data_IF_860504781539
#
_entry.id   IF_860504781539
#
_cell.length_a   1.000
_cell.length_b   1.000
_cell.length_c   1.000
_cell.angle_alpha   90.00
_cell.angle_beta   90.00
_cell.angle_gamma   90.00
#
_symmetry.space_group_name_H-M   'P 1'
#
loop_
_entity.id
_entity.type
_entity.pdbx_description
1 polymer ?
#
# COMPACT_ATOMS: atom_id res chain seq x y z
N UNK A 1 -6.87 -23.03 8.07
CA UNK A 1 -7.42 -22.97 6.75
C UNK A 1 -6.54 -23.35 5.84
N UNK A 2 -6.16 -24.46 5.22
CA UNK A 2 -4.77 -24.65 4.38
C UNK A 2 -5.55 -24.29 2.86
N UNK A 3 -5.58 -23.03 2.33
CA UNK A 3 -5.94 -22.44 1.31
C UNK A 3 -5.12 -23.17 0.25
N UNK A 4 -5.84 -23.94 -0.62
CA UNK A 4 -4.41 -24.33 -1.65
C UNK A 4 -5.16 -23.76 -3.32
N UNK A 5 -3.77 -22.66 -2.94
CA UNK A 5 -3.66 -21.83 -4.34
C UNK A 5 -3.74 -22.96 -5.37
N UNK A 6 -5.08 -22.47 -6.46
CA UNK A 6 -4.33 -23.45 -7.59
C UNK A 6 -3.16 -23.23 -8.26
N UNK A 7 -2.89 -23.90 -9.01
CA UNK A 7 -1.42 -23.98 -10.01
C UNK A 7 -1.21 -23.08 -10.66
N UNK A 8 -2.15 -21.99 -11.15
CA UNK A 8 -2.45 -20.74 -11.81
C UNK A 8 -1.66 -19.00 -11.29
N UNK A 9 -2.35 -19.80 -10.02
CA UNK A 9 -1.83 -18.73 -9.09
C UNK A 9 -0.92 -18.81 -8.21
N UNK A 10 -0.16 -20.31 -8.23
CA UNK A 10 1.02 -20.32 -7.96
C UNK A 10 2.03 -20.02 -8.98
N UNK A 11 1.87 -20.05 -9.82
CA UNK A 11 2.70 -19.36 -11.44
C UNK A 11 2.54 -18.29 -11.08
N UNK A 12 1.24 -17.55 -10.62
CA UNK A 12 1.40 -16.20 -11.00
C UNK A 12 2.23 -15.70 -9.58
N UNK A 13 2.14 -16.22 -8.38
CA UNK A 13 2.74 -15.56 -7.57
C UNK A 13 4.30 -15.89 -7.44
N UNK A 14 4.58 -17.00 -8.22
CA UNK A 14 5.84 -17.23 -8.43
C UNK A 14 6.60 -15.94 -9.01
N UNK A 15 6.10 -15.82 -10.18
CA UNK A 15 6.39 -14.55 -11.59
C UNK A 15 6.45 -13.44 -10.98
N UNK A 16 4.99 -13.12 -9.98
CA UNK A 16 5.05 -11.62 -8.86
C UNK A 16 6.40 -11.49 -7.67
N UNK A 17 6.84 -12.52 -7.08
CA UNK A 17 8.02 -12.69 -6.16
C UNK A 17 9.29 -12.28 -6.83
N UNK A 18 9.65 -13.37 -7.98
CA UNK A 18 10.35 -12.92 -8.82
C UNK A 18 11.39 -11.61 -8.99
N UNK A 19 9.82 -11.06 -9.70
CA UNK A 19 9.81 -9.67 -10.02
C UNK A 19 9.94 -8.41 -9.05
N UNK A 20 8.93 -9.03 -7.41
CA UNK A 20 9.29 -8.03 -6.34
C UNK A 20 10.74 -8.09 -5.99
N UNK A 21 11.79 -9.11 -5.94
CA UNK A 21 13.01 -9.50 -5.69
C UNK A 21 14.28 -8.66 -6.56
N UNK A 22 13.64 -8.60 -7.74
CA UNK A 22 14.16 -7.40 -9.03
C UNK A 22 14.03 -5.41 -8.64
N UNK A 23 12.54 -5.32 -8.13
CA UNK A 23 12.47 -4.41 -8.66
C UNK A 23 12.06 -3.67 -7.00
N UNK A 24 11.83 -4.41 -6.00
CA UNK A 24 12.09 -3.84 -4.74
C UNK A 24 11.79 -4.78 -3.58
N UNK A 25 13.25 -5.00 -3.64
CA UNK A 25 14.41 -5.78 -2.78
C UNK A 25 13.87 -6.37 -1.41
N UNK A 26 13.30 -5.00 -0.77
CA UNK A 26 13.04 -5.28 0.68
C UNK A 26 11.60 -5.63 0.97
N UNK A 27 10.93 -5.91 -0.11
CA UNK A 27 9.35 -6.26 -0.11
C UNK A 27 9.49 -7.63 0.32
N UNK A 28 8.42 -8.02 0.86
CA UNK A 28 8.24 -9.67 0.72
C UNK A 28 7.54 -10.17 -0.55
N UNK A 29 6.77 -9.47 -1.08
CA UNK A 29 5.58 -9.64 -2.07
C UNK A 29 5.03 -8.81 -2.57
N UNK A 30 4.99 -8.23 -3.88
CA UNK A 30 4.15 -7.14 -4.24
C UNK A 30 3.81 -7.69 -5.89
N UNK A 31 2.51 -8.62 -5.17
CA UNK A 31 1.24 -8.60 -6.26
C UNK A 31 1.10 -8.11 -7.76
N UNK A 32 0.78 -8.66 -8.88
CA UNK A 32 0.70 -7.79 -9.98
C UNK A 32 -0.46 -8.30 -10.53
N UNK A 33 -1.25 -7.44 -11.23
CA UNK A 33 -0.47 -5.81 -11.45
C UNK A 33 -0.10 -5.03 -10.65
N UNK A 34 0.37 -4.11 -10.46
CA UNK A 34 0.68 -2.95 -9.69
C UNK A 34 1.47 -1.65 -10.13
N UNK A 35 0.73 -0.52 -10.00
CA UNK A 35 1.05 0.41 -10.89
C UNK A 35 2.09 1.37 -9.43
N UNK A 36 3.14 1.90 -10.29
CA UNK A 36 4.08 2.64 -8.97
C UNK A 36 4.54 3.67 -9.58
N UNK A 37 3.80 5.05 -9.85
CA UNK A 37 4.23 6.32 -10.20
C UNK A 37 5.27 6.77 -9.25
N UNK A 38 6.55 7.05 -10.01
CA UNK A 38 7.28 7.70 -8.86
C UNK A 38 8.11 7.59 -7.93
N UNK A 39 8.26 6.29 -7.87
CA UNK A 39 8.97 5.43 -6.89
C UNK A 39 9.83 5.82 -6.18
N UNK A 40 10.96 6.86 -6.78
CA UNK A 40 11.82 6.97 -5.82
C UNK A 40 11.00 7.98 -4.55
N UNK A 41 10.04 8.20 -4.66
CA UNK A 41 9.33 8.60 -3.33
C UNK A 41 9.00 7.93 -2.56
N UNK A 42 8.94 6.41 -2.74
CA UNK A 42 9.09 5.63 -2.08
C UNK A 42 9.87 5.12 -0.92
N UNK A 43 10.08 5.17 0.48
CA UNK A 43 10.62 4.72 1.08
C UNK A 43 10.52 3.57 2.26
N UNK A 44 11.37 2.71 2.75
CA UNK A 44 10.61 1.90 4.06
C UNK A 44 10.61 0.40 2.97
N UNK A 45 9.17 0.11 2.93
CA UNK A 45 9.23 -1.55 2.83
C UNK A 45 9.43 -2.73 2.63
N UNK A 46 10.26 -3.24 4.08
CA UNK A 46 10.78 -3.82 4.68
C UNK A 46 9.40 -4.85 4.26
N UNK A 47 9.44 -6.46 4.22
CA UNK A 47 8.87 -7.46 4.46
C UNK A 47 7.27 -6.92 3.97
N UNK A 48 6.75 -5.75 2.90
CA UNK A 48 5.81 -5.59 2.16
C UNK A 48 4.98 -6.69 1.46
N UNK A 49 3.85 -6.92 1.64
CA UNK A 49 2.65 -7.80 0.87
C UNK A 49 1.89 -6.90 0.49
N UNK A 50 1.68 -7.14 -0.90
CA UNK A 50 0.54 -6.18 -1.45
C UNK A 50 -0.17 -7.35 -2.00
N UNK A 51 -1.58 -7.01 -2.44
CA UNK A 51 -2.90 -7.88 -2.89
C UNK A 51 -3.04 -7.29 -4.71
N UNK A 52 -3.10 -7.52 -5.13
CA UNK A 52 -3.78 -7.42 -6.67
C UNK A 52 -4.27 -5.85 -6.65
N UNK A 53 -3.77 -5.47 -8.36
CA UNK A 53 -4.24 -4.51 -8.42
C UNK A 53 -3.43 -2.99 -7.81
N UNK A 54 -3.03 -3.17 -7.02
CA UNK A 54 -2.16 -1.96 -6.09
C UNK A 54 -1.51 -1.32 -6.75
N UNK A 55 -2.25 0.37 -6.46
CA UNK A 55 -1.91 1.76 -7.19
C UNK A 55 -0.88 2.76 -6.04
N UNK A 56 0.40 2.91 -6.52
CA UNK A 56 1.01 4.36 -5.89
C UNK A 56 1.47 5.38 -6.95
N UNK A 57 0.22 6.88 -6.48
CA UNK A 57 0.73 7.97 -7.15
C UNK A 57 1.57 8.75 -6.33
N UNK A 58 2.80 8.71 -6.86
CA UNK A 58 4.00 9.74 -5.91
C UNK A 58 4.38 10.51 -6.89
N UNK A 59 5.02 11.25 -6.15
CA UNK A 59 5.49 12.86 -6.90
C UNK A 59 7.10 11.89 -7.94
N UNK A 60 7.90 11.42 -7.69
CA UNK A 60 9.00 10.94 -7.89
C UNK A 60 9.75 12.51 -7.55
N UNK A 61 9.59 13.41 -6.79
CA UNK A 61 10.71 14.09 -6.94
C UNK A 61 11.49 14.11 -5.57
N UNK A 62 10.68 13.83 -4.04
CA UNK A 62 11.05 14.01 -2.71
C UNK A 62 10.18 12.46 -2.27
N UNK A 63 11.12 11.93 -1.06
CA UNK A 63 10.51 11.26 -0.72
C UNK A 63 9.26 11.12 0.01
N UNK A 64 8.08 10.47 0.01
CA UNK A 64 7.07 10.99 0.07
C UNK A 64 5.53 10.06 0.77
N UNK A 65 6.25 8.81 0.39
CA UNK A 65 5.87 7.66 1.15
C UNK A 65 6.23 6.98 1.79
N UNK A 66 6.20 7.14 3.10
CA UNK A 66 6.77 5.90 4.06
C UNK A 66 6.04 4.86 4.45
N UNK A 67 6.71 3.57 4.39
CA UNK A 67 5.72 2.35 4.93
C UNK A 67 7.47 1.92 5.68
N UNK A 68 6.53 1.30 6.52
CA UNK A 68 6.97 0.64 7.75
C UNK A 68 7.32 -0.93 7.48
N UNK A 69 7.67 -1.58 8.65
CA UNK A 69 8.51 -2.76 8.15
C UNK A 69 7.08 -4.08 8.27
N UNK A 70 6.80 -4.62 7.93
CA UNK A 70 6.31 -6.29 7.58
C UNK A 70 4.38 -5.83 7.56
N UNK A 71 4.70 -4.83 7.17
CA UNK A 71 3.03 -4.45 6.49
C UNK A 71 2.71 -5.16 5.29
N UNK A 72 1.23 -5.31 5.33
CA UNK A 72 0.15 -6.04 4.45
C UNK A 72 -0.99 -5.28 3.68
N UNK A 73 -1.03 -4.97 2.60
CA UNK A 73 -2.46 -4.04 2.16
C UNK A 73 -2.77 -5.11 1.13
N UNK A 74 -4.32 -5.07 1.23
CA UNK A 74 -5.51 -5.56 0.87
C UNK A 74 -5.56 -5.04 -0.99
N UNK A 75 -6.21 -5.69 -1.32
CA UNK A 75 -6.32 -5.69 -3.21
C UNK A 75 -6.90 -4.54 -3.55
N UNK A 76 -6.33 -3.76 -4.86
CA UNK A 76 -6.75 -2.03 -4.98
C UNK A 76 -6.32 -1.62 -4.03
N UNK A 77 -5.94 -1.64 -3.18
CA UNK A 77 -5.08 -0.68 -1.94
C UNK A 77 -4.66 0.66 -3.14
N UNK A 78 -5.03 2.19 -2.73
CA UNK A 78 -4.78 3.08 -3.55
C UNK A 78 -4.03 3.96 -2.91
N UNK A 79 -2.85 4.66 -2.67
CA UNK A 79 -2.46 5.56 -2.36
C UNK A 79 -1.82 6.41 -3.53
N UNK A 80 -1.98 7.86 -2.55
CA UNK A 80 -1.77 9.34 -3.28
C UNK A 80 -0.87 9.61 -2.42
N UNK A 81 0.30 9.69 -2.33
CA UNK A 81 1.48 10.84 -1.25
C UNK A 81 2.17 11.82 -2.15
N UNK A 82 1.78 12.83 -1.77
CA UNK A 82 2.16 14.46 -3.06
C UNK A 82 2.94 15.42 -1.61
N UNK A 83 2.74 14.84 -0.43
CA UNK A 83 3.57 15.54 0.67
C UNK A 83 4.00 14.71 1.17
N UNK A 84 3.61 14.11 2.73
CA UNK A 84 3.56 13.20 3.18
C UNK A 84 2.78 12.36 3.94
N UNK A 85 3.00 11.12 3.33
CA UNK A 85 2.06 9.56 4.01
C UNK A 85 3.08 8.95 4.97
N UNK A 86 2.35 8.40 6.11
CA UNK A 86 3.48 7.36 6.88
C UNK A 86 2.59 6.68 7.53
N UNK A 87 3.21 5.56 7.18
CA UNK A 87 2.55 4.19 7.43
C UNK A 87 3.09 3.07 8.56
N UNK A 88 3.07 2.89 9.64
CA UNK A 88 3.60 2.32 10.90
C UNK A 88 4.12 0.84 10.02
N UNK A 89 4.41 0.26 11.26
CA UNK A 89 5.23 -1.04 11.36
C UNK A 89 3.57 -1.73 11.25
N UNK A 90 3.95 -2.69 11.04
CA UNK A 90 2.98 -3.74 11.20
C UNK A 90 1.40 -3.96 10.75
N UNK A 91 1.44 -2.94 9.87
CA UNK A 91 -0.11 -2.69 9.28
C UNK A 91 -0.39 -3.31 8.58
N UNK A 92 -1.49 -3.69 8.86
CA UNK A 92 -2.89 -4.74 7.73
C UNK A 92 -3.38 -3.87 7.32
N UNK A 93 -3.95 -3.80 5.93
CA UNK A 93 -4.86 -2.34 4.92
C UNK A 93 -5.89 -3.90 4.23
N UNK A 94 -7.28 -3.37 4.73
CA UNK A 94 -8.38 -4.32 4.51
C UNK A 94 -8.15 -4.00 2.52
N UNK A 95 -8.64 -4.33 1.67
CA UNK A 95 -8.72 -4.06 0.24
C UNK A 95 -9.76 -3.09 0.07
N UNK A 96 -9.16 -2.46 -1.02
CA UNK A 96 -10.32 -1.15 -1.82
C UNK A 96 -9.72 0.03 -0.70
N UNK A 97 -8.89 -0.16 0.30
CA UNK A 97 -8.70 0.85 0.82
C UNK A 97 -7.72 2.45 0.31
N UNK A 98 -8.23 3.74 0.05
CA UNK A 98 -7.65 4.51 -0.46
C UNK A 98 -7.18 5.39 0.25
N UNK A 99 -5.86 6.03 0.79
CA UNK A 99 -4.98 7.11 1.39
C UNK A 99 -4.73 8.11 0.39
N UNK A 100 -4.82 9.07 0.92
CA UNK A 100 -4.26 10.67 -0.22
C UNK A 100 -3.91 11.26 1.12
N UNK A 101 -3.01 11.94 1.19
CA UNK A 101 -2.01 13.87 1.49
C UNK A 101 -2.98 14.66 0.26
N UNK A 102 -3.39 14.22 -0.72
CA UNK A 102 -3.88 15.75 -1.39
C UNK A 102 -5.20 16.19 -0.95
N UNK A 103 -5.35 16.88 -0.52
CA UNK A 103 -6.83 18.00 -0.22
C UNK A 103 -7.39 18.62 -1.50
N UNK A 104 -8.58 17.97 -2.46
CA UNK A 104 -8.69 18.03 -3.39
C UNK A 104 -9.99 19.48 -3.24
N UNK A 105 -9.68 20.11 -2.12
CA UNK A 105 -10.84 21.63 -2.35
C UNK A 105 -11.09 21.58 -0.43
N UNK A 106 -11.86 22.37 -0.59
CA UNK A 106 -13.10 22.69 0.31
C UNK A 106 -14.05 22.66 -0.04
N UNK A 107 -15.12 21.43 0.93
CA UNK A 107 -16.56 21.21 1.10
C UNK A 107 -16.85 22.58 2.12
N UNK A 108 -17.52 23.35 1.64
CA UNK A 108 -17.88 24.74 2.46
C UNK A 108 -16.97 24.96 3.66
N UNK A 109 -15.19 25.36 3.17
CA UNK A 109 -14.55 25.90 3.89
C UNK A 109 -13.98 24.90 4.84
N UNK A 110 -14.23 23.58 4.93
CA UNK A 110 -13.62 22.50 5.52
C UNK A 110 -12.53 21.77 4.32
N UNK A 111 -10.96 21.64 4.73
CA UNK A 111 -10.53 21.01 3.93
C UNK A 111 -11.07 19.63 3.71
N UNK A 112 -11.57 18.98 2.63
CA UNK A 112 -11.53 17.53 2.35
C UNK A 112 -10.56 16.85 2.17
N UNK A 113 -9.46 16.37 3.29
CA UNK A 113 -8.58 15.61 3.38
C UNK A 113 -9.19 14.04 3.63
N UNK A 114 -8.89 13.16 2.74
CA UNK A 114 -9.57 11.70 2.96
C UNK A 114 -8.18 11.24 3.49
N UNK A 115 -8.07 11.55 4.73
CA UNK A 115 -6.84 11.02 5.44
C UNK A 115 -7.51 9.51 6.51
N UNK A 116 -7.98 8.60 6.18
CA UNK A 116 -8.22 8.02 7.04
C UNK A 116 -6.77 8.28 7.93
N UNK A 117 -6.85 8.35 9.51
CA UNK A 117 -5.71 8.96 10.01
C UNK A 117 -6.15 7.14 11.16
N UNK A 118 -5.22 6.60 10.55
CA UNK A 118 -5.21 5.32 10.90
C UNK A 118 -4.22 5.38 12.16
N UNK A 119 -3.96 5.96 13.02
CA UNK A 119 -3.27 5.67 14.41
C UNK A 119 -3.53 4.20 14.99
N UNK A 120 -2.88 3.21 14.02
CA UNK A 120 -2.95 1.68 14.49
C UNK A 120 -2.40 1.73 15.56
N UNK A 121 -2.46 1.99 17.19
CA UNK A 121 -1.81 2.10 18.38
C UNK A 121 -2.52 0.88 18.52
N UNK A 122 -2.44 -0.66 18.77
CA UNK A 122 -2.71 -1.76 18.91
C UNK A 122 -3.92 -2.26 18.01
N UNK A 123 -3.84 -3.93 18.03
CA UNK A 123 -4.42 -4.34 16.85
C UNK A 123 -6.16 -4.32 17.62
N UNK A 124 -7.24 -3.87 17.32
CA UNK A 124 -8.59 -4.29 17.43
C UNK A 124 -8.90 -4.70 15.74
N UNK A 125 -10.03 -5.46 15.29
CA UNK A 125 -10.35 -5.07 13.65
C UNK A 125 -11.56 -3.92 13.74
N UNK A 126 -10.96 -3.01 12.55
CA UNK A 126 -12.03 -2.30 12.21
C UNK A 126 -13.27 -2.86 11.33
N UNK A 127 -14.16 -2.60 12.16
CA UNK A 127 -15.61 -2.77 11.60
C UNK A 127 -16.08 -1.84 10.76
N UNK A 128 -16.14 -1.68 9.88
CA UNK A 128 -16.96 -0.21 9.30
C UNK A 128 -18.45 -0.45 9.54
N UNK A 129 -18.71 0.72 10.27
CA UNK A 129 -20.27 1.19 10.30
C UNK A 129 -20.26 1.78 9.75
#
# INVERSE_FOLDING_TARGET
MRNRYSITEFVKTSYAFLITKFTIRKARLIRRPVYIRGKKSLAGCRGLTTGYNCRFDLTGKKQTLFIGDNCEFGDMTHIVAFNNVMIGDNVLMASKVFVSDTNHGFLGGVPIIHVFHLKIEHWKQVLLE
#
